data_IF_980788208780
#
_entry.id   IF_980788208780
#
_cell.length_a   1.000
_cell.length_b   1.000
_cell.length_c   1.000
_cell.angle_alpha   90.00
_cell.angle_beta   90.00
_cell.angle_gamma   90.00
#
_symmetry.space_group_name_H-M   'P 1'
#
loop_
_entity.id
_entity.type
_entity.pdbx_description
1 polymer ?
#
# COMPACT_ATOMS: atom_id res chain seq x y z
N UNK A 1 33.10 60.14 -59.95
CA UNK A 1 33.24 60.03 -58.61
C UNK A 1 32.04 59.33 -58.10
N UNK A 2 32.56 57.90 -58.07
CA UNK A 2 31.61 57.10 -57.04
C UNK A 2 32.74 56.11 -56.22
N UNK A 3 33.01 56.10 -55.04
CA UNK A 3 33.70 55.61 -54.23
C UNK A 3 32.70 54.18 -54.10
N UNK A 4 33.59 53.23 -53.90
CA UNK A 4 33.42 51.35 -53.35
C UNK A 4 33.78 51.54 -52.20
N UNK A 5 32.92 51.72 -51.12
CA UNK A 5 33.45 51.18 -49.83
C UNK A 5 34.21 49.67 -49.69
N UNK A 6 34.59 49.37 -49.19
CA UNK A 6 35.57 48.06 -48.50
C UNK A 6 34.58 48.03 -47.36
N UNK A 7 34.32 46.54 -47.89
CA UNK A 7 33.08 45.40 -47.09
C UNK A 7 34.80 44.39 -46.32
N UNK A 8 34.55 45.02 -44.95
CA UNK A 8 35.51 43.81 -44.41
C UNK A 8 34.75 43.03 -44.25
N UNK A 9 35.25 41.45 -44.58
CA UNK A 9 34.71 40.33 -44.02
C UNK A 9 35.04 40.63 -42.54
N UNK A 10 34.12 40.55 -41.67
CA UNK A 10 34.33 40.20 -40.05
C UNK A 10 35.21 38.68 -39.85
N UNK A 11 36.06 38.35 -39.05
CA UNK A 11 36.76 36.99 -39.07
C UNK A 11 35.60 35.69 -38.62
N UNK A 12 35.26 34.79 -39.51
CA UNK A 12 34.90 33.51 -39.28
C UNK A 12 35.33 33.33 -37.68
N UNK A 13 34.16 33.85 -36.57
CA UNK A 13 34.09 33.05 -35.54
C UNK A 13 34.66 31.66 -35.45
N UNK A 14 35.85 30.98 -35.38
CA UNK A 14 35.73 29.24 -35.36
C UNK A 14 35.25 29.12 -33.67
N UNK A 15 34.26 28.49 -34.31
CA UNK A 15 33.28 27.89 -33.18
C UNK A 15 34.13 26.68 -32.83
N UNK A 16 34.69 26.73 -31.66
CA UNK A 16 35.66 25.86 -31.02
C UNK A 16 35.11 24.44 -30.61
N UNK A 17 35.08 23.68 -31.66
CA UNK A 17 34.61 22.47 -31.57
C UNK A 17 34.48 21.28 -30.26
N UNK A 18 35.86 21.83 -29.70
CA UNK A 18 36.32 21.50 -28.02
C UNK A 18 34.96 22.20 -26.86
N UNK A 19 34.66 23.18 -27.49
CA UNK A 19 33.28 23.97 -26.18
C UNK A 19 32.37 23.32 -26.93
N UNK A 20 31.86 22.62 -27.88
CA UNK A 20 30.39 22.04 -27.77
C UNK A 20 30.59 20.62 -27.66
N UNK A 21 31.61 20.00 -27.28
CA UNK A 21 31.70 18.77 -26.73
C UNK A 21 31.79 18.59 -25.61
N UNK A 22 32.39 19.47 -24.72
CA UNK A 22 32.42 19.81 -23.10
C UNK A 22 30.79 20.22 -22.84
N UNK A 23 30.21 20.85 -23.96
CA UNK A 23 28.51 20.83 -24.21
C UNK A 23 27.70 19.46 -23.22
N UNK A 24 28.19 19.11 -24.74
CA UNK A 24 27.44 17.94 -24.83
C UNK A 24 28.09 16.67 -23.86
N UNK A 25 29.30 16.74 -23.20
CA UNK A 25 29.89 15.86 -22.10
C UNK A 25 28.72 16.09 -21.06
N UNK A 26 28.99 17.63 -20.25
CA UNK A 26 28.07 17.89 -19.38
C UNK A 26 26.68 17.90 -19.41
N UNK A 27 26.28 17.83 -20.76
CA UNK A 27 24.93 17.43 -21.07
C UNK A 27 24.33 16.01 -20.40
N UNK A 28 25.46 15.09 -21.29
CA UNK A 28 25.10 14.23 -21.42
C UNK A 28 25.18 13.44 -19.56
N UNK A 29 26.26 14.45 -19.10
CA UNK A 29 26.36 13.82 -17.74
C UNK A 29 25.51 14.25 -16.75
N UNK A 30 24.53 15.34 -17.05
CA UNK A 30 23.59 15.41 -16.07
C UNK A 30 22.60 15.13 -16.66
N UNK A 31 22.34 14.58 -18.11
CA UNK A 31 21.28 13.47 -18.16
C UNK A 31 21.40 12.26 -17.15
N UNK A 32 22.66 11.39 -17.39
CA UNK A 32 22.87 10.01 -16.67
C UNK A 32 23.11 10.57 -14.74
N UNK A 33 23.23 11.82 -14.65
CA UNK A 33 23.24 12.02 -12.94
C UNK A 33 22.03 12.32 -12.75
N UNK A 34 20.96 12.87 -13.40
CA UNK A 34 19.55 12.82 -13.56
C UNK A 34 18.82 11.78 -13.51
N UNK A 35 19.26 10.69 -14.71
CA UNK A 35 18.96 9.16 -14.60
C UNK A 35 19.56 8.02 -13.26
N UNK A 36 20.23 8.84 -12.76
CA UNK A 36 20.75 8.36 -11.51
C UNK A 36 20.00 9.17 -10.50
N UNK A 37 18.73 9.18 -10.20
CA UNK A 37 17.45 9.23 -9.58
C UNK A 37 18.24 8.27 -8.38
N UNK A 38 18.37 8.62 -7.03
CA UNK A 38 18.80 8.30 -5.86
C UNK A 38 17.52 8.27 -5.54
N UNK A 39 16.76 6.76 -6.11
CA UNK A 39 15.69 6.87 -5.58
C UNK A 39 14.99 6.43 -4.09
N UNK A 40 14.18 7.15 -3.39
CA UNK A 40 14.24 7.50 -1.92
C UNK A 40 15.29 6.46 -0.81
N UNK A 41 15.92 7.42 -0.16
CA UNK A 41 16.44 6.73 0.88
C UNK A 41 15.57 6.24 2.12
N UNK A 42 14.02 6.36 1.79
CA UNK A 42 13.02 6.41 2.53
C UNK A 42 12.04 4.68 2.38
N UNK A 43 13.06 4.19 2.07
CA UNK A 43 12.29 2.69 1.53
C UNK A 43 11.59 2.56 3.01
N UNK A 44 10.44 1.89 3.48
CA UNK A 44 10.15 1.41 4.76
C UNK A 44 10.91 0.12 5.06
N UNK A 45 11.69 0.72 6.87
CA UNK A 45 12.53 -0.18 7.04
C UNK A 45 11.87 -0.77 8.74
N UNK A 46 11.49 -1.66 9.13
CA UNK A 46 11.21 -2.27 10.92
C UNK A 46 10.48 -2.06 11.14
N UNK A 47 9.77 -1.87 12.08
CA UNK A 47 8.56 -1.85 12.81
C UNK A 47 7.34 -0.54 12.25
N UNK A 48 6.20 -0.71 11.86
CA UNK A 48 5.16 0.50 11.10
C UNK A 48 4.02 -0.17 12.39
N UNK A 49 3.55 1.28 12.78
CA UNK A 49 1.81 0.83 13.36
C UNK A 49 1.12 1.02 12.52
N UNK A 50 0.25 0.19 11.90
CA UNK A 50 -1.17 0.74 11.09
C UNK A 50 -2.13 1.40 11.55
N UNK A 51 -2.10 2.31 11.40
CA UNK A 51 -3.50 3.71 12.31
C UNK A 51 -4.46 3.53 10.62
N UNK A 52 -5.80 4.17 11.34
CA UNK A 52 -6.78 4.48 10.65
C UNK A 52 -7.30 5.64 10.98
N UNK A 53 -7.98 6.08 10.26
CA UNK A 53 -8.56 7.93 10.28
C UNK A 53 -9.63 7.74 12.12
N UNK A 54 -10.29 6.57 12.15
CA UNK A 54 -10.83 6.37 13.73
C UNK A 54 -10.40 6.64 14.53
N UNK A 55 -8.39 6.11 14.32
CA UNK A 55 -7.79 6.12 15.76
C UNK A 55 -7.26 7.30 15.97
N UNK A 56 -7.04 8.47 14.87
CA UNK A 56 -7.12 9.79 15.68
C UNK A 56 -7.97 10.32 15.56
N UNK A 57 -9.10 9.88 15.32
CA UNK A 57 -10.57 10.78 15.60
C UNK A 57 -10.50 10.51 16.69
N UNK A 58 -10.74 9.23 17.70
CA UNK A 58 -11.09 8.84 19.05
C UNK A 58 -10.14 9.01 20.02
N UNK A 59 -8.60 9.39 19.42
CA UNK A 59 -7.53 9.56 20.52
C UNK A 59 -6.76 10.59 19.70
N UNK A 60 -6.96 11.25 19.73
CA UNK A 60 -5.86 13.27 19.04
C UNK A 60 -4.38 12.70 19.75
N UNK A 61 -4.15 11.77 20.19
CA UNK A 61 -2.99 11.86 21.09
C UNK A 61 -2.29 10.36 20.95
N UNK A 62 -3.04 9.50 20.25
CA UNK A 62 -3.04 8.39 19.72
C UNK A 62 -1.52 8.39 18.55
N UNK A 63 -1.54 8.98 18.18
CA UNK A 63 -0.22 9.20 16.92
C UNK A 63 1.35 9.51 17.36
N UNK A 64 1.01 10.52 18.55
CA UNK A 64 2.21 10.79 19.44
C UNK A 64 2.52 9.71 20.07
N UNK A 65 1.61 9.23 20.60
CA UNK A 65 1.47 8.12 21.46
C UNK A 65 2.42 6.95 20.82
N UNK A 66 2.35 6.69 19.53
CA UNK A 66 3.32 5.78 19.09
C UNK A 66 4.46 6.02 18.44
N UNK A 67 4.58 7.33 17.18
CA UNK A 67 5.36 8.13 17.28
C UNK A 67 6.57 7.79 18.08
N UNK A 68 6.46 8.18 20.00
CA UNK A 68 7.24 8.30 20.88
C UNK A 68 8.49 7.04 20.79
N UNK A 69 7.21 5.73 20.62
CA UNK A 69 8.07 5.04 20.70
C UNK A 69 9.54 4.58 19.57
N UNK A 70 10.98 4.08 20.99
CA UNK A 70 12.03 4.22 20.15
C UNK A 70 12.00 2.97 19.10
N UNK A 71 11.63 1.65 19.10
CA UNK A 71 11.40 0.61 18.36
C UNK A 71 10.25 0.49 17.27
N UNK A 72 9.48 1.44 16.93
CA UNK A 72 8.23 2.17 16.23
C UNK A 72 9.55 2.64 15.03
N UNK A 73 9.76 2.34 13.62
CA UNK A 73 9.79 3.11 13.02
C UNK A 73 9.65 4.09 11.68
N UNK A 74 7.83 3.95 12.49
CA UNK A 74 6.85 4.84 11.52
C UNK A 74 5.38 4.25 11.65
N UNK A 75 4.64 4.99 10.60
CA UNK A 75 3.27 4.82 10.94
C UNK A 75 2.96 4.19 9.69
N UNK A 76 2.22 3.30 9.29
CA UNK A 76 1.01 3.22 7.68
C UNK A 76 -0.12 3.56 8.13
N UNK A 77 -0.60 4.45 7.18
CA UNK A 77 -1.96 5.33 7.45
C UNK A 77 -2.78 5.09 6.10
N UNK A 78 -4.15 4.28 7.32
CA UNK A 78 -4.94 3.96 5.86
C UNK A 78 -6.02 5.45 6.24
N UNK A 79 -6.36 5.61 5.18
CA UNK A 79 -7.70 6.85 5.15
C UNK A 79 -8.36 6.63 4.02
N UNK A 80 -9.61 6.36 4.25
CA UNK A 80 -10.70 5.93 3.57
C UNK A 80 -10.92 7.20 2.63
N UNK A 81 -11.33 7.15 1.14
CA UNK A 81 -11.57 8.29 0.34
C UNK A 81 -12.52 9.14 1.13
N UNK A 82 -13.67 8.89 1.64
CA UNK A 82 -14.54 9.93 2.54
C UNK A 82 -13.80 10.71 3.73
N UNK A 83 -12.73 10.19 4.17
CA UNK A 83 -12.18 10.90 5.02
C UNK A 83 -11.16 11.44 4.93
N UNK A 84 -10.73 11.80 3.20
CA UNK A 84 -9.94 12.66 2.47
C UNK A 84 -10.59 13.82 2.13
N UNK A 85 -11.89 13.39 1.04
CA UNK A 85 -12.84 14.24 0.17
C UNK A 85 -14.07 13.86 0.57
N UNK A 86 -14.70 14.20 1.92
CA UNK A 86 -16.29 14.07 2.36
C UNK A 86 -17.11 15.26 1.54
N UNK A 87 -16.52 16.08 0.62
CA UNK A 87 -17.18 17.02 0.03
C UNK A 87 -16.42 17.14 -1.07
N UNK A 88 -17.22 17.38 -2.03
CA UNK A 88 -17.09 17.03 -3.66
C UNK A 88 -16.04 18.16 -3.87
N UNK A 89 -14.64 17.73 -4.35
CA UNK A 89 -13.47 19.01 -4.35
C UNK A 89 -13.05 19.59 -3.23
N UNK A 90 -13.39 19.25 -1.74
CA UNK A 90 -12.85 19.60 -0.62
C UNK A 90 -11.94 18.61 -0.15
N UNK A 91 -10.70 18.82 -0.54
CA UNK A 91 -9.55 17.62 0.48
C UNK A 91 -9.35 18.53 1.46
N UNK A 92 -9.31 17.43 2.31
CA UNK A 92 -8.54 17.54 4.04
C UNK A 92 -7.25 18.08 3.75
N UNK A 93 -6.94 18.69 3.36
CA UNK A 93 -5.92 19.01 3.70
C UNK A 93 -4.67 19.24 4.81
N UNK A 94 -5.32 19.36 5.65
CA UNK A 94 -5.11 19.53 7.37
C UNK A 94 -4.91 17.79 8.12
N UNK A 95 -5.51 17.32 7.39
CA UNK A 95 -5.22 15.87 7.74
C UNK A 95 -4.33 15.44 7.11
N UNK A 96 -3.77 15.28 6.10
CA UNK A 96 -2.83 15.09 5.78
C UNK A 96 -1.16 15.41 5.94
N UNK A 97 -1.38 17.20 5.80
CA UNK A 97 0.05 18.24 6.51
C UNK A 97 0.05 17.41 7.80
N UNK A 98 -1.30 17.17 8.56
CA UNK A 98 -0.63 17.11 10.20
C UNK A 98 0.18 15.67 10.16
N UNK A 99 -0.58 14.79 9.60
CA UNK A 99 0.03 12.93 9.79
C UNK A 99 1.60 13.20 9.63
N UNK A 100 1.53 13.70 8.22
CA UNK A 100 2.98 13.95 7.24
C UNK A 100 3.98 15.00 8.49
N UNK A 101 3.57 15.79 8.88
CA UNK A 101 4.39 16.32 9.71
C UNK A 101 4.90 16.03 11.05
N UNK A 102 3.59 15.44 11.77
CA UNK A 102 4.14 14.64 13.17
C UNK A 102 5.20 13.77 13.01
N UNK A 103 5.00 12.98 11.51
CA UNK A 103 6.02 12.02 11.26
C UNK A 103 7.28 12.58 10.79
N UNK A 104 8.20 13.96 10.31
CA UNK A 104 8.80 14.70 10.34
C UNK A 104 9.70 14.91 11.60
N UNK A 105 8.53 15.65 13.26
CA UNK A 105 8.65 15.79 14.07
C UNK A 105 9.48 14.82 14.33
N UNK A 106 8.86 13.34 14.82
CA UNK A 106 9.47 12.46 15.07
C UNK A 106 10.50 12.14 14.57
N UNK A 107 10.91 11.94 13.67
CA UNK A 107 12.03 11.67 12.84
C UNK A 107 11.42 10.16 12.19
N UNK A 108 10.21 9.71 11.95
CA UNK A 108 9.66 8.43 11.55
C UNK A 108 8.90 8.61 9.94
N UNK A 109 8.82 7.72 9.48
CA UNK A 109 8.57 7.62 8.07
C UNK A 109 7.14 7.49 8.13
N UNK A 110 6.57 7.87 7.38
CA UNK A 110 4.79 7.43 7.08
C UNK A 110 4.63 6.64 5.77
N UNK A 111 3.91 5.47 5.95
CA UNK A 111 3.33 4.84 4.99
C UNK A 111 2.04 5.39 4.74
N UNK A 112 1.13 5.54 3.71
CA UNK A 112 -0.08 5.57 3.04
C UNK A 112 -0.76 4.80 1.92
N UNK A 113 -2.46 4.38 2.48
CA UNK A 113 -2.75 3.86 1.67
C UNK A 113 -4.31 4.72 1.57
N UNK A 114 -4.64 5.07 -0.01
CA UNK A 114 -5.66 5.51 0.04
C UNK A 114 -6.77 5.15 -0.32
N UNK A 115 -7.55 4.61 0.95
CA UNK A 115 -8.88 3.54 0.39
C UNK A 115 -10.04 4.02 -0.39
N UNK A 116 -10.54 3.43 -1.65
CA UNK A 116 -11.42 3.50 -2.64
C UNK A 116 -12.46 2.13 -1.75
N UNK A 117 -13.48 2.35 -2.86
CA UNK A 117 -14.61 1.08 -2.56
C UNK A 117 -15.26 1.58 -1.90
N UNK A 118 -15.44 0.53 -0.24
CA UNK A 118 -16.63 0.75 0.45
C UNK A 118 -15.67 2.27 1.49
N UNK A 119 -15.03 2.72 1.15
CA UNK A 119 -14.46 3.92 1.87
C UNK A 119 -14.75 5.36 0.75
N UNK A 120 -15.44 5.18 -0.44
CA UNK A 120 -15.65 6.14 -1.22
C UNK A 120 -17.06 7.21 -0.53
N UNK A 121 -17.01 8.58 -0.73
CA UNK A 121 -18.04 9.25 -0.10
C UNK A 121 -19.00 9.09 -1.07
N UNK A 122 -20.32 9.09 -0.19
CA UNK A 122 -21.61 9.68 -1.26
C UNK A 122 -21.73 10.23 -2.20
N UNK A 123 -21.54 11.48 -2.06
CA UNK A 123 -21.88 12.36 -3.13
C UNK A 123 -21.42 11.95 -4.49
N UNK A 124 -20.52 10.85 -5.10
CA UNK A 124 -20.12 9.94 -6.17
C UNK A 124 -20.87 9.52 -6.28
N UNK A 125 -22.22 9.35 -5.92
CA UNK A 125 -23.05 8.61 -6.37
C UNK A 125 -24.76 9.44 -6.91
N UNK A 126 -24.20 11.05 -6.59
CA UNK A 126 -25.03 11.90 -7.51
C UNK A 126 -24.05 12.62 -8.57
N UNK A 127 -23.40 11.65 -9.20
CA UNK A 127 -22.21 12.49 -10.47
C UNK A 127 -22.45 11.16 -11.08
N UNK A 128 -23.40 10.07 -10.47
CA UNK A 128 -23.77 8.91 -11.32
C UNK A 128 -23.43 7.52 -11.60
N UNK A 129 -22.37 7.27 -10.72
CA UNK A 129 -21.42 6.72 -10.39
C UNK A 129 -22.62 5.39 -9.96
N UNK A 130 -22.68 4.09 -10.11
CA UNK A 130 -23.29 2.58 -9.60
C UNK A 130 -22.68 2.62 -8.25
N UNK A 131 -23.69 1.82 -8.17
CA UNK A 131 -23.30 1.26 -6.29
C UNK A 131 -23.66 -0.51 -6.94
N UNK A 132 -22.99 -1.17 -5.81
CA UNK A 132 -22.81 -2.73 -6.29
C UNK A 132 -23.01 -2.91 -4.71
N UNK A 133 -24.22 -3.74 -4.46
CA UNK A 133 -24.11 -4.51 -3.29
C UNK A 133 -23.98 -6.07 -3.05
N UNK A 134 -23.72 -6.24 -1.64
CA UNK A 134 -23.38 -7.66 -1.38
C UNK A 134 -23.33 -8.30 0.05
N UNK A 135 -23.50 -9.45 0.17
CA UNK A 135 -23.76 -9.79 2.11
C UNK A 135 -22.33 -10.85 2.29
N UNK A 136 -21.59 -9.29 3.33
CA UNK A 136 -20.91 -10.06 3.83
C UNK A 136 -20.76 -10.57 5.33
N UNK A 137 -20.59 -11.64 5.97
CA UNK A 137 -20.53 -11.18 7.51
C UNK A 137 -19.03 -10.90 8.22
N UNK A 138 -19.39 -9.59 8.43
CA UNK A 138 -17.92 -9.02 9.33
C UNK A 138 -17.73 -10.02 10.29
N UNK A 139 -16.44 -11.07 10.32
CA UNK A 139 -16.04 -11.05 11.53
C UNK A 139 -15.27 -10.10 12.32
N UNK A 140 -14.59 -8.80 11.29
CA UNK A 140 -14.37 -7.54 11.70
C UNK A 140 -14.75 -6.84 13.02
N UNK A 141 -16.04 -7.27 13.23
CA UNK A 141 -17.09 -6.28 14.24
C UNK A 141 -17.50 -7.10 15.32
N UNK A 142 -16.88 -8.52 15.35
CA UNK A 142 -17.22 -9.68 16.62
C UNK A 142 -18.74 -9.69 16.66
N UNK A 143 -19.60 -9.79 15.67
CA UNK A 143 -20.59 -10.05 15.66
C UNK A 143 -21.24 -11.48 14.84
N UNK A 144 -20.08 -11.83 13.49
CA UNK A 144 -20.86 -12.99 12.99
C UNK A 144 -21.64 -12.59 12.01
N UNK A 145 -22.64 -11.17 12.27
CA UNK A 145 -24.03 -11.73 11.39
C UNK A 145 -23.89 -11.49 10.46
N UNK A 146 -23.88 -11.12 9.25
CA UNK A 146 -24.45 -11.20 7.44
C UNK A 146 -24.97 -9.75 7.51
N UNK A 147 -24.03 -8.69 6.68
CA UNK A 147 -24.38 -7.52 6.66
C UNK A 147 -24.35 -7.07 5.18
N UNK A 148 -25.09 -6.35 5.07
CA UNK A 148 -25.58 -5.78 3.76
C UNK A 148 -24.39 -4.82 3.31
N UNK A 149 -23.17 -4.99 2.67
CA UNK A 149 -22.09 -3.74 2.26
C UNK A 149 -22.30 -3.46 0.91
N UNK A 150 -21.86 -2.09 0.71
CA UNK A 150 -21.77 -1.45 -0.68
C UNK A 150 -20.77 -0.68 -1.17
N UNK A 151 -20.57 -0.53 -2.18
CA UNK A 151 -19.15 -0.04 -2.63
C UNK A 151 -19.41 0.61 -4.19
N UNK A 152 -19.16 1.24 -4.46
CA UNK A 152 -18.95 1.87 -6.28
C UNK A 152 -18.50 0.53 -7.10
N UNK A 153 -19.34 0.47 -7.80
CA UNK A 153 -19.16 -0.34 -8.92
C UNK A 153 -17.64 -0.29 -9.77
N UNK A 154 -16.57 -1.69 -9.33
CA UNK A 154 -15.69 -1.41 -9.88
C UNK A 154 -15.20 -1.05 -11.37
N UNK A 155 -16.13 -1.68 -12.17
CA UNK A 155 -16.46 -1.27 -13.41
C UNK A 155 -16.86 0.16 -14.05
N UNK A 156 -17.03 0.75 -13.08
CA UNK A 156 -17.98 2.24 -13.70
C UNK A 156 -16.46 3.12 -13.44
N UNK A 157 -16.41 3.49 -14.92
CA UNK A 157 -15.67 4.52 -15.35
C UNK A 157 -15.48 5.63 -14.51
N UNK A 158 -16.84 6.29 -14.24
CA UNK A 158 -16.95 7.56 -13.91
C UNK A 158 -16.53 7.65 -12.59
N UNK A 159 -16.64 6.45 -11.77
CA UNK A 159 -15.96 6.16 -10.73
C UNK A 159 -14.26 6.46 -10.05
N UNK A 160 -13.88 5.66 -11.27
CA UNK A 160 -12.05 5.91 -11.49
C UNK A 160 -12.22 7.33 -11.61
N UNK A 161 -11.90 8.12 -13.19
CA UNK A 161 -12.25 9.43 -13.13
C UNK A 161 -11.71 10.17 -11.97
N UNK A 162 -13.25 10.16 -10.94
CA UNK A 162 -13.14 10.94 -9.92
C UNK A 162 -12.00 10.71 -8.97
N UNK A 163 -12.30 9.12 -8.26
CA UNK A 163 -11.18 8.71 -7.74
C UNK A 163 -9.74 8.99 -7.71
N UNK A 164 -9.22 9.24 -8.76
CA UNK A 164 -7.76 9.78 -9.59
C UNK A 164 -7.65 11.07 -10.06
N UNK A 165 -9.10 11.32 -9.78
CA UNK A 165 -8.57 13.37 -9.67
C UNK A 165 -8.41 13.71 -8.14
N UNK A 166 -8.89 13.09 -7.13
CA UNK A 166 -8.82 12.70 -5.87
C UNK A 166 -7.17 12.40 -5.37
N UNK A 167 -6.77 11.64 -5.81
CA UNK A 167 -5.57 11.11 -6.21
C UNK A 167 -4.15 11.92 -6.51
N UNK A 168 -4.79 13.04 -7.41
CA UNK A 168 -3.98 13.72 -8.35
C UNK A 168 -4.02 14.75 -7.53
N UNK A 169 -4.51 15.16 -6.65
CA UNK A 169 -4.73 16.18 -6.01
C UNK A 169 -3.95 16.01 -4.72
N UNK A 170 -4.32 14.44 -3.99
CA UNK A 170 -3.01 14.20 -2.86
C UNK A 170 -1.88 13.66 -2.96
N UNK A 171 -1.57 13.68 -4.65
CA UNK A 171 0.39 13.84 -4.78
C UNK A 171 0.52 15.18 -4.91
N UNK A 172 -0.04 16.05 -5.47
CA UNK A 172 0.16 17.47 -5.16
C UNK A 172 0.43 18.23 -3.85
N UNK A 173 -0.69 17.70 -2.73
CA UNK A 173 -0.02 17.69 -1.37
C UNK A 173 1.03 17.16 -0.68
N UNK A 174 1.23 15.85 -1.58
CA UNK A 174 2.37 15.09 -0.25
C UNK A 174 3.54 15.31 -0.94
N UNK A 175 3.75 15.93 -2.30
CA UNK A 175 4.65 15.96 -3.39
C UNK A 175 6.29 16.52 -2.00
N UNK A 176 5.90 17.45 -1.25
CA UNK A 176 7.29 18.13 -0.21
C UNK A 176 7.33 17.48 0.32
N UNK A 177 6.91 16.39 1.15
CA UNK A 177 7.25 15.50 2.19
C UNK A 177 8.47 14.32 1.76
N UNK A 178 9.68 14.36 2.13
CA UNK A 178 10.36 13.39 1.73
C UNK A 178 10.29 11.98 2.67
N UNK A 179 9.87 12.34 4.20
CA UNK A 179 9.39 11.69 4.76
C UNK A 179 8.13 10.13 4.70
N UNK A 180 7.90 10.29 3.67
CA UNK A 180 6.50 8.83 2.94
C UNK A 180 8.17 7.95 2.33
N UNK A 181 7.28 6.66 3.17
CA UNK A 181 7.85 5.30 2.71
C UNK A 181 7.55 4.71 1.29
N UNK A 182 6.28 4.42 1.32
CA UNK A 182 5.86 4.21 0.05
C UNK A 182 4.41 4.49 -0.09
N UNK A 183 3.39 4.50 -1.11
CA UNK A 183 2.71 4.50 -1.22
C UNK A 183 1.62 3.41 -1.55
N UNK A 184 0.75 2.53 -0.68
CA UNK A 184 -0.14 1.54 -1.19
C UNK A 184 -0.72 2.02 -2.65
N UNK A 185 -0.81 1.50 -3.48
CA UNK A 185 -1.56 1.15 -4.63
C UNK A 185 -2.76 0.80 -4.74
N UNK A 186 -4.13 1.33 -4.51
CA UNK A 186 -5.07 0.81 -4.15
C UNK A 186 -5.95 0.59 -5.58
N UNK A 187 -7.22 -0.47 -5.52
CA UNK A 187 -7.50 -0.83 -6.85
C UNK A 187 -9.27 -1.81 -7.01
N UNK A 188 -9.33 -2.30 -7.48
CA UNK A 188 -10.93 -2.88 -7.95
C UNK A 188 -11.22 -3.25 -6.85
N UNK A 189 -10.62 -4.16 -5.56
CA UNK A 189 -11.23 -4.47 -5.09
C UNK A 189 -12.68 -4.37 -3.62
N UNK A 190 -13.43 -4.33 -3.99
CA UNK A 190 -15.09 -3.86 -3.82
C UNK A 190 -14.99 -3.92 -1.97
N UNK A 191 -13.64 -4.27 -1.03
CA UNK A 191 -14.06 -4.15 -0.34
C UNK A 191 -13.08 -3.17 0.61
N UNK A 192 -11.71 -2.68 -0.07
CA UNK A 192 -11.32 -1.42 0.52
C UNK A 192 -10.40 -1.07 -0.30
N UNK A 193 -10.43 -1.77 -1.46
CA UNK A 193 -9.45 -1.62 -2.36
C UNK A 193 -7.60 -1.81 -2.05
N UNK A 194 -7.62 -2.17 -1.31
CA UNK A 194 -5.91 -2.51 -0.85
C UNK A 194 -5.71 -3.35 -1.14
N UNK A 195 -6.22 -4.73 -0.87
CA UNK A 195 -5.51 -5.55 -1.90
C UNK A 195 -5.99 -6.58 -2.60
N UNK A 196 -5.43 -7.03 -3.80
CA UNK A 196 -5.41 -7.91 -4.63
C UNK A 196 -6.60 -8.97 -4.68
N UNK A 197 -7.37 -9.04 -4.14
CA UNK A 197 -8.72 -9.72 -3.78
C UNK A 197 -9.84 -9.30 -4.04
N UNK A 198 -10.88 -10.42 -4.74
CA UNK A 198 -12.34 -9.84 -4.75
C UNK A 198 -13.29 -10.66 -4.11
N UNK A 199 -13.17 -10.09 -2.90
CA UNK A 199 -13.84 -10.68 -1.96
C UNK A 199 -15.38 -10.50 -2.10
N UNK A 200 -16.33 -10.45 -3.28
CA UNK A 200 -17.56 -10.66 -2.92
C UNK A 200 -17.91 -12.03 -2.40
N UNK A 201 -19.05 -11.90 -1.04
CA UNK A 201 -19.39 -13.01 -0.68
C UNK A 201 -18.18 -14.03 -0.78
N UNK A 202 -18.07 -14.02 0.82
CA UNK A 202 -17.07 -14.60 1.58
C UNK A 202 -17.76 -15.41 3.16
N UNK A 203 -16.84 -16.63 3.55
CA UNK A 203 -17.36 -17.54 4.31
C UNK A 203 -17.76 -16.95 5.70
N UNK A 204 -18.61 -17.61 5.99
CA UNK A 204 -19.47 -16.90 7.57
C UNK A 204 -19.25 -18.52 8.34
N UNK A 205 -18.41 -17.78 9.79
CA UNK A 205 -18.75 -18.63 10.48
C UNK A 205 -19.64 -18.37 11.16
N UNK A 206 -20.76 -19.21 11.38
CA UNK A 206 -22.19 -19.00 12.30
C UNK A 206 -21.94 -19.96 13.52
N UNK A 207 -21.80 -19.17 14.24
CA UNK A 207 -21.81 -19.57 15.79
C UNK A 207 -23.15 -20.47 16.07
N UNK A 208 -22.55 -22.11 16.33
CA UNK A 208 -24.06 -22.98 17.04
C UNK A 208 -24.28 -22.54 17.87
N UNK A 209 -25.77 -22.75 18.87
CA UNK A 209 -26.37 -22.81 20.05
C UNK A 209 -25.03 -22.89 21.27
N UNK A 210 -23.72 -23.88 21.00
CA UNK A 210 -23.08 -23.79 22.04
C UNK A 210 -21.30 -23.43 21.42
N UNK A 211 -21.22 -22.20 20.75
CA UNK A 211 -20.08 -21.14 20.25
C UNK A 211 -19.36 -21.74 19.60
N UNK A 212 -19.76 -23.01 19.22
CA UNK A 212 -18.57 -24.16 18.15
C UNK A 212 -18.91 -23.59 16.27
N UNK A 213 -19.10 -22.75 16.50
CA UNK A 213 -19.60 -22.39 14.94
C UNK A 213 -19.18 -23.04 13.32
N UNK A 214 -20.00 -23.22 12.59
CA UNK A 214 -19.80 -24.07 11.48
C UNK A 214 -19.15 -23.01 10.84
N UNK A 215 -17.90 -23.20 9.51
CA UNK A 215 -17.99 -22.47 8.58
C UNK A 215 -19.08 -22.60 7.67
N UNK A 216 -20.13 -21.64 7.23
CA UNK A 216 -21.46 -21.64 6.46
C UNK A 216 -20.73 -20.99 5.05
N UNK A 217 -21.04 -21.95 3.80
CA UNK A 217 -20.87 -21.25 2.90
C UNK A 217 -22.29 -20.74 2.60
N UNK A 218 -22.54 -19.19 2.67
CA UNK A 218 -23.53 -18.72 2.06
C UNK A 218 -24.01 -18.36 0.55
N UNK A 219 -25.06 -18.14 -0.26
CA UNK A 219 -24.97 -18.24 -1.40
C UNK A 219 -23.83 -17.30 -2.05
N UNK A 220 -22.97 -17.32 -2.37
CA UNK A 220 -22.04 -16.40 -2.71
C UNK A 220 -21.87 -16.54 -4.32
N UNK A 221 -22.22 -17.43 -4.92
CA UNK A 221 -21.52 -17.54 -6.24
C UNK A 221 -22.43 -16.83 -7.41
N UNK A 222 -23.79 -17.30 -6.80
CA UNK A 222 -24.48 -16.14 -7.44
C UNK A 222 -24.23 -14.46 -7.54
N UNK A 223 -23.88 -13.76 -6.31
CA UNK A 223 -23.55 -12.61 -5.82
C UNK A 223 -22.00 -12.51 -6.63
N UNK A 224 -21.66 -13.07 -6.39
CA UNK A 224 -19.79 -13.00 -7.16
C UNK A 224 -20.12 -12.63 -8.47
N UNK A 225 -20.89 -14.00 -9.53
CA UNK A 225 -21.24 -14.05 -10.84
C UNK A 225 -22.34 -12.86 -11.21
N UNK A 226 -22.76 -12.34 -10.57
CA UNK A 226 -24.01 -11.05 -10.58
C UNK A 226 -23.10 -9.56 -10.49
N UNK A 227 -22.09 -9.78 -10.32
CA UNK A 227 -20.52 -8.76 -9.75
C UNK A 227 -20.44 -8.38 -11.25
N UNK A 228 -20.37 -9.29 -11.90
CA UNK A 228 -19.73 -9.38 -13.61
C UNK A 228 -18.38 -9.09 -13.71
N UNK A 229 -18.00 -10.00 -12.51
CA UNK A 229 -16.34 -10.09 -12.16
C UNK A 229 -16.12 -10.56 -13.44
N UNK A 230 -15.31 -10.29 -13.83
CA UNK A 230 -13.85 -10.77 -15.09
C UNK A 230 -12.49 -10.38 -15.19
N UNK A 231 -11.93 -11.56 -14.84
CA UNK A 231 -10.71 -11.84 -14.70
C UNK A 231 -9.43 -10.65 -15.47
N UNK A 232 -9.68 -10.78 -16.16
CA UNK A 232 -8.98 -9.63 -17.22
C UNK A 232 -8.99 -8.21 -17.31
N UNK A 233 -10.05 -7.74 -16.81
CA UNK A 233 -10.63 -6.69 -16.68
C UNK A 233 -10.07 -6.18 -14.80
N UNK A 234 -10.48 -7.15 -14.26
CA UNK A 234 -9.65 -6.71 -13.06
C UNK A 234 -8.18 -6.72 -12.78
N UNK A 235 -7.91 -7.90 -13.44
CA UNK A 235 -6.04 -7.12 -13.67
C UNK A 235 -5.59 -5.60 -14.49
N UNK A 236 -6.50 -5.29 -15.70
CA UNK A 236 -6.36 -4.45 -16.50
C UNK A 236 -6.54 -2.93 -15.51
N UNK A 237 -7.47 -3.25 -14.98
CA UNK A 237 -7.71 -2.38 -14.00
C UNK A 237 -6.84 -1.98 -12.92
N UNK A 238 -6.39 -2.91 -12.32
CA UNK A 238 -5.11 -2.90 -11.08
C UNK A 238 -3.85 -2.13 -12.09
N UNK A 239 -3.40 -2.61 -13.54
CA UNK A 239 -2.39 -2.18 -13.95
C UNK A 239 -3.00 -0.45 -14.22
N UNK A 240 -3.95 0.02 -14.72
CA UNK A 240 -4.21 1.36 -14.87
C UNK A 240 -4.32 1.94 -13.60
N UNK A 241 -4.65 1.37 -12.14
CA UNK A 241 -4.14 2.41 -11.04
C UNK A 241 -2.57 2.54 -11.00
N UNK A 242 -1.79 1.19 -10.95
CA UNK A 242 -0.56 1.67 -11.23
C UNK A 242 0.49 2.36 -12.33
N UNK A 243 -0.51 2.83 -13.49
CA UNK A 243 0.14 3.91 -14.03
C UNK A 243 -0.55 5.13 -13.52
N UNK A 244 -1.70 5.26 -12.78
CA UNK A 244 -2.15 6.08 -12.12
C UNK A 244 -1.40 6.61 -10.92
N UNK A 245 -1.05 5.61 -10.22
CA UNK A 245 -0.26 6.18 -9.12
C UNK A 245 1.51 6.55 -9.46
N UNK A 246 1.73 6.00 -10.17
CA UNK A 246 3.10 5.88 -10.65
C UNK A 246 3.40 7.28 -11.28
N UNK A 247 2.67 7.66 -12.06
CA UNK A 247 2.29 9.23 -12.49
C UNK A 247 2.24 10.14 -11.52
N UNK A 248 1.08 9.86 -10.39
CA UNK A 248 0.79 10.52 -9.43
C UNK A 248 2.56 11.13 -8.42
N UNK A 249 2.54 9.72 -8.21
CA UNK A 249 4.21 9.67 -7.08
C UNK A 249 5.02 9.17 -7.89
N UNK A 250 5.97 9.48 -8.71
CA UNK A 250 6.60 9.17 -9.68
C UNK A 250 8.07 8.64 -8.99
N UNK A 251 8.28 9.84 -7.82
CA UNK A 251 9.38 9.54 -6.54
C UNK A 251 9.40 8.47 -5.29
N UNK A 252 8.06 7.80 -5.27
CA UNK A 252 7.64 6.84 -4.17
C UNK A 252 7.55 6.00 -4.59
N UNK A 253 8.26 4.66 -3.74
CA UNK A 253 7.56 3.12 -4.03
C UNK A 253 6.01 3.13 -3.90
N UNK A 254 5.87 2.47 -4.64
CA UNK A 254 4.31 2.14 -4.86
C UNK A 254 4.33 0.79 -4.22
N UNK A 255 3.37 0.46 -3.95
CA UNK A 255 2.81 -0.77 -2.76
C UNK A 255 1.99 -1.33 -3.26
N UNK A 256 1.84 -3.21 -3.11
CA UNK A 256 0.91 -3.50 -3.54
C UNK A 256 0.94 -4.74 -2.42
N UNK A 257 -0.84 -4.50 -1.90
CA UNK A 257 -0.92 -5.69 -1.44
C UNK A 257 -1.66 -6.92 -1.61
N UNK A 258 -0.69 -8.02 -1.74
CA UNK A 258 -1.22 -9.72 -2.38
C UNK A 258 -2.35 -10.08 -1.91
N UNK A 259 -2.75 -10.80 -2.67
CA UNK A 259 -4.12 -11.91 -1.59
C UNK A 259 -4.71 -12.74 -2.85
N UNK A 260 -4.84 -13.85 -2.33
CA UNK A 260 -5.40 -14.94 -3.00
C UNK A 260 -7.20 -15.05 -3.58
N UNK A 261 -7.28 -14.61 -2.26
CA UNK A 261 -9.40 -14.56 -2.18
C UNK A 261 -9.43 -13.88 -3.33
N UNK A 262 -10.52 -14.36 -4.14
CA UNK A 262 -10.86 -14.33 -5.22
C UNK A 262 -12.55 -15.35 -5.70
N UNK A 263 -13.68 -14.40 -5.42
CA UNK A 263 -14.94 -15.13 -4.83
C UNK A 263 -14.52 -16.00 -3.73
N UNK A 264 -15.34 -17.23 -4.33
CA UNK A 264 -15.15 -18.21 -3.57
C UNK A 264 -13.70 -19.28 -3.50
N UNK A 265 -12.87 -18.79 -4.25
CA UNK A 265 -11.54 -19.74 -5.09
C UNK A 265 -10.60 -18.98 -4.37
N UNK A 266 -9.35 -19.54 -3.63
CA UNK A 266 -7.99 -19.34 -3.90
C UNK A 266 -7.56 -19.20 -4.89
N UNK A 267 -7.00 -17.99 -6.03
CA UNK A 267 -6.76 -18.45 -7.18
C UNK A 267 -5.51 -17.60 -6.90
N UNK A 268 -4.05 -17.53 -7.20
CA UNK A 268 -2.58 -16.57 -7.34
C UNK A 268 -2.95 -16.03 -8.80
N UNK A 269 -3.26 -16.84 -9.72
CA UNK A 269 -3.24 -15.97 -11.16
C UNK A 269 -3.12 -14.55 -11.90
N UNK A 270 -4.11 -13.99 -11.02
CA UNK A 270 -4.08 -12.76 -10.62
C UNK A 270 -3.04 -11.92 -10.38
N UNK A 271 -3.11 -12.57 -9.00
CA UNK A 271 -1.82 -12.10 -8.13
C UNK A 271 -0.34 -11.86 -9.01
N UNK A 272 0.03 -13.03 -9.22
CA UNK A 272 0.86 -13.21 -10.29
C UNK A 272 1.27 -12.48 -11.51
N UNK A 273 -0.12 -12.26 -12.31
CA UNK A 273 -0.43 -11.37 -13.44
C UNK A 273 -0.03 -9.78 -12.92
N UNK A 274 -0.66 -9.61 -12.06
CA UNK A 274 -0.74 -7.79 -11.61
C UNK A 274 0.91 -8.15 -10.72
N UNK A 275 1.36 -8.72 -10.03
CA UNK A 275 3.04 -8.75 -9.95
C UNK A 275 3.48 -8.98 -10.35
N UNK A 276 3.92 -9.10 -11.64
CA UNK A 276 4.65 -9.49 -12.49
C UNK A 276 4.83 -8.29 -13.61
N UNK A 277 3.90 -8.03 -13.66
CA UNK A 277 3.76 -6.38 -14.93
C UNK A 277 4.07 -5.36 -13.82
N UNK A 278 3.42 -5.25 -12.71
CA UNK A 278 4.56 -4.34 -11.85
C UNK A 278 6.09 -4.23 -11.77
N UNK A 279 6.63 -5.52 -11.01
CA UNK A 279 8.28 -5.84 -11.67
C UNK A 279 8.48 -5.15 -12.53
N UNK A 280 7.88 -5.65 -14.25
CA UNK A 280 9.03 -5.12 -15.33
C UNK A 280 8.23 -3.44 -15.70
N UNK A 281 7.76 -3.18 -15.44
CA UNK A 281 7.09 -1.52 -15.43
C UNK A 281 7.77 -0.68 -14.15
N UNK A 282 8.02 -0.87 -13.10
CA UNK A 282 8.29 -0.19 -11.98
C UNK A 282 9.30 -0.69 -10.96
N UNK A 283 10.11 -1.11 -11.68
CA UNK A 283 11.96 -1.92 -11.10
C UNK A 283 12.41 -0.70 -10.27
N UNK A 284 12.45 -1.39 -9.14
CA UNK A 284 13.79 -0.35 -8.02
C UNK A 284 12.82 0.37 -7.30
N UNK A 285 11.24 -0.08 -7.33
CA UNK A 285 10.00 1.26 -7.16
C UNK A 285 8.94 0.24 -6.03
N UNK A 286 8.95 -1.22 -5.96
CA UNK A 286 8.35 -1.95 -5.79
C UNK A 286 8.24 -2.17 -4.67
N UNK A 287 6.86 -2.24 -3.72
CA UNK A 287 6.98 -2.78 -2.31
C UNK A 287 5.95 -4.02 -2.55
N UNK A 288 5.62 -4.93 -2.13
CA UNK A 288 5.12 -5.90 -1.88
C UNK A 288 4.71 -6.20 -0.40
N UNK A 289 3.37 -5.91 -0.17
CA UNK A 289 2.98 -6.42 1.43
C UNK A 289 2.18 -7.76 1.35
N UNK A 290 2.22 -8.29 2.24
CA UNK A 290 1.28 -10.07 2.66
C UNK A 290 0.59 -9.60 3.56
N UNK A 291 -0.84 -9.82 3.05
CA UNK A 291 -1.94 -9.67 4.43
C UNK A 291 -2.16 -10.04 5.01
N UNK A 292 -2.67 -10.37 6.39
CA UNK A 292 -4.22 -11.17 6.85
C UNK A 292 -3.37 -12.52 7.25
N UNK A 293 -2.74 -11.98 8.27
CA UNK A 293 -1.45 -12.87 9.02
C UNK A 293 -2.43 -13.18 10.68
N UNK A 294 -2.86 -14.72 10.13
CA UNK A 294 -3.48 -15.00 11.31
C UNK A 294 -3.44 -16.62 12.16
N UNK A 295 -2.21 -16.94 11.29
CA UNK A 295 -1.82 -18.39 12.00
C UNK A 295 -0.17 -18.65 11.76
N UNK A 296 0.37 -19.71 12.73
CA UNK A 296 1.58 -20.05 12.31
C UNK A 296 2.02 -20.41 11.47
N UNK A 297 1.28 -21.28 10.42
CA UNK A 297 1.54 -22.33 9.58
C UNK A 297 1.23 -21.95 7.93
N UNK A 298 0.89 -20.99 7.95
CA UNK A 298 0.03 -20.69 6.50
C UNK A 298 1.41 -20.02 5.84
N UNK A 299 1.74 -19.02 6.44
CA UNK A 299 2.36 -18.21 5.27
C UNK A 299 4.03 -18.53 5.28
N UNK A 300 4.82 -19.25 6.54
CA UNK A 300 6.22 -18.44 7.04
C UNK A 300 6.70 -20.17 6.76
N UNK A 301 6.04 -21.15 6.20
CA UNK A 301 6.41 -22.61 5.20
C UNK A 301 6.69 -21.88 3.82
N UNK A 302 7.89 -22.21 3.20
CA UNK A 302 8.50 -22.24 2.63
C UNK A 302 7.61 -22.71 1.08
N UNK A 303 6.31 -23.18 1.48
CA UNK A 303 5.78 -23.68 0.33
C UNK A 303 4.49 -22.95 0.77
N UNK A 304 3.89 -22.36 1.19
CA UNK A 304 3.13 -21.48 1.31
C UNK A 304 2.18 -20.83 0.17
N UNK A 305 1.10 -20.59 -0.20
CA UNK A 305 0.52 -20.07 -1.19
C UNK A 305 1.01 -18.84 -1.00
N UNK A 306 0.98 -17.86 0.08
CA UNK A 306 1.73 -16.83 0.46
C UNK A 306 3.73 -16.40 0.04
N UNK A 307 4.10 -17.46 0.25
CA UNK A 307 5.68 -17.51 -0.27
C UNK A 307 5.60 -18.02 -1.28
N UNK A 308 4.70 -18.41 -2.49
CA UNK A 308 4.45 -18.70 -3.57
C UNK A 308 4.12 -17.80 -4.40
N UNK A 309 3.57 -16.40 -3.77
CA UNK A 309 3.02 -15.27 -4.35
C UNK A 309 4.38 -14.49 -4.34
N UNK A 310 5.37 -14.49 -3.81
CA UNK A 310 6.62 -13.66 -3.93
C UNK A 310 7.18 -14.69 -4.65
N UNK A 311 7.01 -15.60 -4.58
CA UNK A 311 8.06 -16.78 -5.62
C UNK A 311 9.20 -16.54 -5.14
N UNK A 312 10.42 -17.59 -5.85
CA UNK A 312 11.26 -18.18 -5.27
C UNK A 312 12.44 -17.24 -5.67
N UNK A 313 12.24 -15.90 -6.97
CA UNK A 313 12.65 -15.23 -7.77
C UNK A 313 12.74 -13.84 -7.10
N UNK A 314 11.65 -13.18 -5.98
CA UNK A 314 11.90 -11.99 -5.90
C UNK A 314 12.44 -11.66 -4.58
N UNK A 315 12.22 -13.32 -3.41
CA UNK A 315 13.63 -13.36 -2.38
C UNK A 315 14.98 -12.72 -2.62
N UNK A 316 15.17 -12.54 -4.26
CA UNK A 316 16.27 -12.51 -4.48
C UNK A 316 16.90 -11.16 -4.98
N UNK A 317 15.51 -10.77 -5.87
CA UNK A 317 15.88 -9.08 -6.51
C UNK A 317 15.83 -8.01 -5.35
N UNK A 318 17.16 -7.44 -5.44
CA UNK A 318 17.31 -6.26 -3.69
C UNK A 318 16.81 -5.09 -4.44
N UNK A 319 16.05 -4.94 -5.53
CA UNK A 319 15.13 -3.70 -6.05
C UNK A 319 14.20 -3.82 -5.35
N UNK A 320 13.55 -5.16 -4.56
CA UNK A 320 12.25 -5.39 -4.25
C UNK A 320 11.94 -5.23 -3.11
N UNK A 321 11.18 -4.27 -1.94
CA UNK A 321 10.82 -4.25 -0.53
C UNK A 321 9.73 -5.43 -0.38
N UNK A 322 9.59 -5.87 0.82
CA UNK A 322 8.74 -7.00 1.13
C UNK A 322 8.55 -7.01 2.59
N UNK A 323 7.17 -6.32 2.92
CA UNK A 323 6.54 -6.35 4.21
C UNK A 323 5.48 -7.46 4.51
N UNK A 324 5.76 -6.74 5.69
CA UNK A 324 4.25 -8.42 6.28
C UNK A 324 3.70 -7.43 7.38
N UNK A 325 2.26 -7.44 7.19
CA UNK A 325 0.88 -7.06 7.73
C UNK A 325 0.78 -7.98 8.71
N UNK A 326 0.96 -7.91 9.98
CA UNK A 326 -0.14 -8.60 11.61
C UNK A 326 -1.33 -8.30 11.82
N UNK A 327 -2.30 -8.96 11.93
CA UNK A 327 -3.45 -8.62 12.28
C UNK A 327 -3.81 -9.19 13.04
N UNK A 328 -3.07 -9.51 14.41
CA UNK A 328 -3.45 -10.62 15.85
C UNK A 328 -4.62 -10.30 15.64
N UNK A 329 -5.68 -10.78 15.67
CA UNK A 329 -7.28 -10.79 15.99
C UNK A 329 -7.52 -10.97 17.79
N UNK A 330 -7.74 -9.94 18.21
CA UNK A 330 -7.74 -10.19 20.05
C UNK A 330 -8.59 -11.25 20.24
N UNK A 331 -9.66 -11.99 19.54
CA UNK A 331 -10.76 -13.07 20.41
C UNK A 331 -10.02 -14.53 20.33
N UNK A 332 -9.06 -14.67 19.70
CA UNK A 332 -8.58 -16.25 20.93
C UNK A 332 -7.75 -15.40 21.63
N UNK A 333 -8.40 -15.29 22.82
CA UNK A 333 -7.71 -15.33 24.61
C UNK A 333 -6.93 -16.28 25.23
N UNK A 334 -6.48 -17.54 23.96
CA UNK A 334 -5.81 -18.50 24.58
C UNK A 334 -4.21 -18.91 23.83
N UNK A 335 -4.44 -18.15 22.71
CA UNK A 335 -3.11 -18.37 22.02
C UNK A 335 -2.14 -17.10 22.19
N UNK A 336 -1.15 -17.08 23.29
CA UNK A 336 0.45 -16.70 23.31
C UNK A 336 1.08 -16.27 22.07
N UNK A 337 1.59 -15.33 21.42
CA UNK A 337 2.49 -14.33 22.57
C UNK A 337 3.43 -13.46 21.90
N UNK A 338 4.00 -12.57 22.68
CA UNK A 338 4.94 -12.17 21.93
C UNK A 338 5.85 -12.47 21.28
N UNK A 339 5.95 -13.89 21.58
CA UNK A 339 6.95 -14.85 21.09
C UNK A 339 6.81 -14.77 19.39
N UNK A 340 5.66 -14.80 18.92
CA UNK A 340 4.91 -15.15 17.46
C UNK A 340 5.48 -13.97 16.78
N UNK A 341 5.45 -12.69 17.09
CA UNK A 341 5.97 -11.26 16.22
C UNK A 341 7.73 -11.33 15.86
N UNK A 342 8.56 -12.21 17.00
CA UNK A 342 9.68 -12.23 17.26
C UNK A 342 10.04 -13.35 16.49
N UNK A 343 9.89 -14.68 16.01
CA UNK A 343 9.60 -15.93 15.49
C UNK A 343 9.34 -15.44 13.83
N UNK A 344 8.00 -14.51 14.13
CA UNK A 344 8.03 -14.03 12.12
C UNK A 344 8.73 -13.80 11.89
N UNK A 345 9.25 -12.36 12.47
CA UNK A 345 10.59 -11.91 11.80
C UNK A 345 11.64 -12.52 11.54
N UNK A 346 12.04 -13.32 12.50
CA UNK A 346 12.97 -14.36 12.31
C UNK A 346 13.02 -15.12 11.23
N UNK A 347 11.33 -15.69 11.21
CA UNK A 347 11.19 -17.04 9.78
C UNK A 347 11.06 -16.15 8.65
N UNK A 348 10.48 -14.76 8.38
CA UNK A 348 9.85 -13.57 7.49
C UNK A 348 11.94 -13.59 6.99
N UNK A 349 12.48 -13.50 7.71
CA UNK A 349 14.31 -12.94 7.70
C UNK A 349 14.47 -14.32 6.91
N UNK A 350 14.17 -15.19 6.94
CA UNK A 350 15.09 -16.74 6.83
C UNK A 350 14.75 -16.76 5.57
N UNK A 351 13.00 -16.59 5.13
CA UNK A 351 12.94 -16.87 4.04
C UNK A 351 12.73 -15.80 2.84
N UNK A 352 12.66 -14.40 3.45
CA UNK A 352 12.56 -13.47 2.40
C UNK A 352 14.48 -12.77 2.50
N UNK A 353 14.74 -13.42 2.89
CA UNK A 353 16.50 -12.28 3.71
C UNK A 353 16.38 -11.22 3.76
N UNK A 354 17.25 -10.33 2.93
CA UNK A 354 17.66 -8.94 2.83
C UNK A 354 16.50 -8.05 2.10
N UNK A 355 15.50 -8.86 1.68
CA UNK A 355 14.15 -8.13 0.97
C UNK A 355 13.24 -7.92 2.06
N UNK A 356 13.33 -8.61 3.20
CA UNK A 356 12.35 -8.36 4.07
C UNK A 356 12.63 -7.11 4.63
N UNK A 357 11.91 -6.12 4.72
CA UNK A 357 11.99 -4.84 4.92
C UNK A 357 11.35 -4.36 6.29
N UNK A 358 10.10 -4.57 6.51
CA UNK A 358 9.28 -4.13 7.67
C UNK A 358 8.14 -4.77 7.82
N UNK A 359 7.39 -4.85 8.45
CA UNK A 359 6.15 -5.40 9.64
C UNK A 359 5.90 -4.18 9.34
N UNK A 360 4.33 -4.23 9.55
CA UNK A 360 2.65 -3.47 9.61
C UNK A 360 2.14 -4.35 11.06
N UNK A 361 1.76 -3.56 12.09
CA UNK A 361 0.44 -3.95 13.13
C UNK A 361 -0.50 -2.94 13.65
N UNK A 362 -1.39 -3.80 13.25
CA UNK A 362 -2.74 -2.54 13.87
C UNK A 362 -2.68 -2.16 15.00
N UNK A 363 -3.03 -0.88 14.93
CA UNK A 363 -3.30 0.05 16.69
C UNK A 363 -3.55 -0.66 17.79
N UNK A 364 -4.92 -1.37 17.86
CA UNK A 364 -5.22 -1.92 18.64
C UNK A 364 -4.30 -3.46 19.22
N UNK A 365 -3.76 -3.45 18.20
CA UNK A 365 -2.29 -4.80 18.96
C UNK A 365 -0.96 -4.24 19.45
N UNK A 366 -0.82 -3.11 19.00
CA UNK A 366 0.18 -2.42 19.53
C UNK A 366 -0.20 -1.76 20.89
N UNK A 367 -1.36 -1.19 21.48
CA UNK A 367 -2.41 -0.56 22.38
C UNK A 367 -2.22 -1.88 23.18
N UNK A 368 -2.75 -3.27 22.81
CA UNK A 368 -2.98 -4.67 23.63
C UNK A 368 -1.30 -4.80 24.42
N UNK A 369 0.16 -4.50 23.12
CA UNK A 369 1.13 -4.66 23.65
C UNK A 369 2.17 -3.93 24.46
N UNK A 370 1.28 -2.59 24.51
CA UNK A 370 1.77 -1.83 25.81
C UNK A 370 1.64 -2.00 26.81
N UNK A 371 0.47 -2.73 27.00
CA UNK A 371 -0.20 -3.53 28.71
C UNK A 371 0.88 -5.14 28.76
N UNK A 372 1.55 -5.35 28.22
CA UNK A 372 2.03 -6.81 28.10
C UNK A 372 3.50 -6.94 27.87
N UNK A 373 4.29 -7.13 29.10
CA UNK A 373 6.18 -7.12 28.28
C UNK A 373 6.52 -7.97 27.69
N UNK A 374 5.65 -9.35 27.49
CA UNK A 374 6.35 -10.10 26.17
C UNK A 374 6.55 -9.42 25.00
N UNK A 375 4.94 -8.82 24.81
CA UNK A 375 4.54 -8.48 23.60
C UNK A 375 5.61 -7.35 22.81
N UNK A 376 6.12 -6.49 23.69
CA UNK A 376 7.05 -5.25 23.77
C UNK A 376 8.04 -5.89 23.61
N UNK A 377 9.00 -6.96 24.02
CA UNK A 377 9.80 -7.78 23.97
C UNK A 377 9.78 -8.72 22.29
N UNK A 378 9.06 -8.87 21.79
CA UNK A 378 9.04 -9.17 20.81
C UNK A 378 8.83 -8.39 19.87
N UNK A 379 8.31 -7.40 19.72
CA UNK A 379 8.42 -6.24 19.08
C UNK A 379 10.11 -5.55 18.93
N UNK A 380 10.36 -5.22 19.77
CA UNK A 380 11.90 -4.92 19.80
C UNK A 380 12.91 -5.99 19.11
N UNK A 381 12.67 -7.20 19.53
CA UNK A 381 13.81 -8.05 18.88
C UNK A 381 12.87 -7.84 17.59
N UNK A 382 12.56 -8.11 16.78
CA UNK A 382 11.52 -7.89 15.73
C UNK A 382 12.38 -6.39 14.65
N UNK A 383 12.46 -5.43 15.67
CA UNK A 383 12.89 -4.16 15.25
C UNK A 383 14.32 -4.56 15.23
N UNK A 384 15.41 -5.16 16.28
CA UNK A 384 16.64 -5.46 16.28
C UNK A 384 17.03 -6.17 14.62
N UNK A 385 15.98 -7.11 14.18
CA UNK A 385 16.53 -7.83 13.45
C UNK A 385 16.35 -7.08 12.20
N UNK A 386 15.31 -6.23 12.05
CA UNK A 386 15.13 -5.42 10.70
C UNK A 386 15.89 -4.26 10.39
N UNK A 387 16.34 -3.99 11.68
CA UNK A 387 16.85 -2.55 11.79
C UNK A 387 18.67 -2.75 11.47
N UNK A 388 19.10 -3.90 11.65
CA UNK A 388 20.57 -4.57 11.49
C UNK A 388 20.79 -5.49 10.48
N UNK A 389 19.68 -5.46 9.44
CA UNK A 389 19.44 -6.38 8.31
C UNK A 389 19.62 -5.23 6.86
#
# INVERSE_FOLDING_TARGET
MYSRKNNKLLPERVFNQYSMLKFFILVFIFYLINDCIVFSQNSPRGLFILMRYKDLKDNKDSMHAVLSQKWVSGITMYLTWNNIEPVKNQINTELLNQITAQGIQAGKTINFGFLPARGSPEWIYNEGVKKISWTHARFLSGQGLPQTNSAPDPWDFKYWELYNKCIAKIGEILKPYSNIGYIAVCGPSPMNGIEANYSIGGRVWVPNENGKGMTATYPYKEEFENSGFEKIKFIDLWKKQFNVFNTVFPEKKLGLALHLEIGPNHDSEISDVIRDYIMSNYNGRCAFMLLGLGDKNGMIQKDSEYARLLGKGLVQDPNIDIGLQFAAWVNTQKNASGGMIGEWIENGTSVYGKNFRWVEVWYEDFQFAQTHADYINGFRKGYDILDNN
#
